data_IF_502040771307
#
_entry.id   IF_502040771307
#
_cell.length_a   1.000
_cell.length_b   1.000
_cell.length_c   1.000
_cell.angle_alpha   90.00
_cell.angle_beta   90.00
_cell.angle_gamma   90.00
#
_symmetry.space_group_name_H-M   'P 1'
#
loop_
_entity.id
_entity.type
_entity.pdbx_description
1 polymer ?
#
# COMPACT_ATOMS: atom_id res chain seq x y z
N UNK A 1 0.33 21.26 8.88
CA UNK A 1 0.50 22.43 7.47
C UNK A 1 0.63 21.31 6.48
N UNK A 2 0.00 20.23 6.04
CA UNK A 2 0.47 19.54 4.79
C UNK A 2 -1.10 19.46 3.42
N UNK A 3 -2.27 19.92 4.27
CA UNK A 3 -2.77 20.25 3.34
C UNK A 3 -3.43 21.40 1.81
N UNK A 4 -2.76 21.71 2.25
CA UNK A 4 -2.55 23.06 1.19
C UNK A 4 -1.92 22.93 0.40
N UNK A 5 -0.58 22.12 0.48
CA UNK A 5 -0.11 21.81 -0.69
C UNK A 5 -0.67 20.61 -1.67
N UNK A 6 -0.92 19.76 -0.85
CA UNK A 6 -1.77 19.08 -1.73
C UNK A 6 -3.03 19.34 -2.47
N UNK A 7 -3.72 20.36 -2.20
CA UNK A 7 -4.95 21.07 -2.86
C UNK A 7 -4.15 21.71 -3.69
N UNK A 8 -2.96 22.67 -3.93
CA UNK A 8 -2.47 23.36 -5.11
C UNK A 8 -1.74 22.37 -5.68
N UNK A 9 -1.48 21.43 -6.09
CA UNK A 9 -1.05 20.30 -6.55
C UNK A 9 -2.48 19.54 -7.36
N UNK A 10 -3.17 19.42 -6.50
CA UNK A 10 -4.60 18.74 -6.99
C UNK A 10 -5.04 19.79 -8.06
N UNK A 11 -4.90 21.27 -7.86
CA UNK A 11 -5.73 22.16 -8.69
C UNK A 11 -4.70 22.26 -10.05
N UNK A 12 -3.10 22.30 -9.75
CA UNK A 12 -2.78 22.24 -11.26
C UNK A 12 -2.75 21.22 -11.91
N UNK A 13 -3.24 19.89 -11.34
CA UNK A 13 -3.46 18.64 -12.03
C UNK A 13 -4.85 18.46 -12.82
N UNK A 14 -6.30 18.84 -12.15
CA UNK A 14 -7.15 19.29 -12.75
C UNK A 14 -6.98 20.51 -13.95
N UNK A 15 -5.89 21.66 -13.74
CA UNK A 15 -6.43 23.00 -14.83
C UNK A 15 -4.99 21.80 -16.09
N UNK A 16 -3.96 20.93 -16.05
CA UNK A 16 -3.56 19.95 -16.51
C UNK A 16 -4.16 19.58 -17.53
N UNK A 17 -5.70 19.44 -17.20
CA UNK A 17 -6.63 18.75 -18.17
C UNK A 17 -6.71 16.94 -17.80
N UNK A 18 -6.23 16.85 -16.73
CA UNK A 18 -5.65 15.44 -16.08
C UNK A 18 -6.76 14.27 -16.42
N UNK A 19 -8.29 15.21 -15.84
CA UNK A 19 -9.46 14.17 -16.18
C UNK A 19 -10.26 13.60 -17.59
N UNK A 20 -9.51 14.53 -18.75
CA UNK A 20 -9.30 13.68 -19.39
C UNK A 20 -9.18 12.72 -20.51
N UNK A 21 -7.74 12.67 -19.92
CA UNK A 21 -6.84 11.70 -20.01
C UNK A 21 -7.24 10.18 -18.89
N UNK A 22 -8.18 10.10 -17.60
CA UNK A 22 -8.40 9.26 -16.67
C UNK A 22 -9.78 8.62 -17.50
N UNK A 23 -10.81 9.48 -17.97
CA UNK A 23 -11.75 9.15 -18.64
C UNK A 23 -11.37 8.21 -19.95
N UNK A 24 -10.08 8.53 -20.88
CA UNK A 24 -9.96 7.83 -21.78
C UNK A 24 -9.09 6.34 -21.23
N UNK A 25 -8.75 6.14 -20.18
CA UNK A 25 -8.16 5.28 -19.67
C UNK A 25 -9.30 4.30 -18.76
N UNK A 26 -10.56 5.23 -18.58
CA UNK A 26 -11.61 4.27 -17.96
C UNK A 26 -12.10 3.15 -19.59
N UNK A 27 -12.38 3.72 -20.27
CA UNK A 27 -12.83 3.96 -21.29
C UNK A 27 -12.10 2.79 -22.57
N UNK A 28 -10.99 2.71 -21.63
CA UNK A 28 -10.04 1.55 -23.33
C UNK A 28 -8.54 0.97 -22.07
N UNK A 29 -9.03 1.10 -21.28
CA UNK A 29 -7.55 0.21 -20.05
C UNK A 29 -8.04 -0.67 -19.75
N UNK A 30 -7.33 -1.31 -18.86
CA UNK A 30 -7.16 -2.75 -18.02
C UNK A 30 -7.97 -2.83 -17.29
N UNK A 31 -8.79 -3.62 -16.60
CA UNK A 31 -10.01 -4.10 -15.24
C UNK A 31 -9.04 -2.97 -13.89
N UNK A 32 -7.98 -3.25 -14.14
CA UNK A 32 -7.02 -2.88 -12.81
C UNK A 32 -6.98 -1.20 -12.90
N UNK A 33 -6.66 -0.84 -14.52
CA UNK A 33 -6.34 0.46 -14.96
C UNK A 33 -7.50 1.44 -14.64
N UNK A 34 -8.64 0.88 -14.89
CA UNK A 34 -10.29 1.17 -15.16
C UNK A 34 -10.54 1.52 -13.28
N UNK A 35 -10.44 0.38 -12.55
CA UNK A 35 -10.42 0.45 -11.03
C UNK A 35 -9.62 1.49 -10.39
N UNK A 36 -8.35 1.62 -11.02
CA UNK A 36 -7.55 2.93 -10.08
C UNK A 36 -7.86 4.24 -11.31
N UNK A 37 -8.35 4.29 -12.38
CA UNK A 37 -8.44 6.06 -12.18
C UNK A 37 -10.16 6.08 -11.93
N UNK A 38 -11.11 5.23 -11.72
CA UNK A 38 -11.98 5.73 -11.02
C UNK A 38 -12.02 6.11 -9.70
N UNK A 39 -11.14 5.39 -8.81
CA UNK A 39 -10.81 6.07 -7.26
C UNK A 39 -10.03 7.30 -7.60
N UNK A 40 -9.36 7.73 -8.33
CA UNK A 40 -8.51 8.94 -8.75
C UNK A 40 -9.76 10.24 -8.99
N UNK A 41 -10.40 9.99 -10.04
CA UNK A 41 -11.52 10.97 -10.44
C UNK A 41 -12.24 10.82 -8.95
N UNK A 42 -12.72 10.25 -8.26
CA UNK A 42 -13.73 10.64 -7.08
C UNK A 42 -12.80 11.24 -6.44
N UNK A 43 -11.87 10.83 -6.21
CA UNK A 43 -11.00 12.11 -5.12
C UNK A 43 -11.11 13.25 -5.58
N UNK A 44 -10.57 13.25 -7.10
CA UNK A 44 -10.18 14.93 -7.61
C UNK A 44 -11.55 15.60 -7.35
N UNK A 45 -13.03 14.65 -7.34
CA UNK A 45 -14.50 15.36 -7.30
C UNK A 45 -14.62 15.47 -6.21
N UNK A 46 -14.69 15.21 -5.29
CA UNK A 46 -14.41 15.41 -3.75
C UNK A 46 -14.83 17.37 -3.37
N UNK A 47 -13.76 17.96 -3.82
CA UNK A 47 -13.15 19.41 -3.93
C UNK A 47 -14.09 20.42 -4.03
N UNK A 48 -14.78 19.69 -4.91
CA UNK A 48 -15.82 21.48 -5.58
C UNK A 48 -16.95 21.25 -5.32
N UNK A 49 -17.35 20.86 -3.73
CA UNK A 49 -19.02 21.90 -2.92
C UNK A 49 -19.72 20.24 -3.12
N UNK A 50 -20.40 20.26 -1.88
CA UNK A 50 -21.37 19.55 -1.45
C UNK A 50 -21.39 18.25 -1.96
N UNK A 51 -20.72 17.11 -0.87
CA UNK A 51 -20.93 15.79 -1.38
C UNK A 51 -21.97 15.04 -1.25
N UNK A 52 -22.24 14.53 -2.62
CA UNK A 52 -23.56 13.51 -3.10
C UNK A 52 -23.57 12.58 -2.29
N UNK A 53 -23.70 11.99 -1.65
CA UNK A 53 -23.39 10.55 -1.05
C UNK A 53 -24.03 9.58 -2.28
N UNK A 54 -23.01 9.09 -3.13
CA UNK A 54 -23.14 8.15 -4.27
C UNK A 54 -23.53 6.85 -3.29
N UNK A 55 -24.99 6.54 -3.04
CA UNK A 55 -25.32 5.29 -2.54
C UNK A 55 -25.45 4.20 -3.93
N UNK A 56 -24.01 3.67 -4.38
CA UNK A 56 -24.33 2.35 -5.15
C UNK A 56 -25.29 1.43 -4.35
N UNK A 57 -26.59 1.52 -4.59
CA UNK A 57 -27.59 0.74 -4.49
C UNK A 57 -28.12 -0.38 -5.47
N UNK A 58 -28.37 -1.68 -5.06
CA UNK A 58 -28.75 -2.88 -5.78
C UNK A 58 -27.78 -3.31 -7.25
N UNK A 59 -27.97 -4.61 -7.03
CA UNK A 59 -28.06 -5.85 -6.38
C UNK A 59 -28.56 -7.02 -6.97
N UNK A 60 -28.12 -8.49 -6.93
CA UNK A 60 -27.94 -9.67 -7.48
C UNK A 60 -27.01 -10.09 -7.36
N UNK A 61 -26.71 -11.20 -6.27
CA UNK A 61 -26.63 -12.93 -6.27
C UNK A 61 -25.25 -13.21 -7.34
N UNK A 62 -24.16 -13.89 -5.89
CA UNK A 62 -23.87 -15.59 -6.11
C UNK A 62 -22.91 -15.25 -5.61
N UNK A 63 -22.86 -16.40 -4.28
CA UNK A 63 -21.96 -17.51 -4.34
C UNK A 63 -20.79 -17.89 -4.66
N UNK A 64 -19.76 -18.47 -4.12
CA UNK A 64 -18.88 -19.23 -3.99
C UNK A 64 -17.23 -18.64 -3.86
N UNK A 65 -16.92 -18.91 -2.57
CA UNK A 65 -15.82 -19.67 -2.57
C UNK A 65 -14.01 -18.85 -2.94
N UNK A 66 -13.68 -18.98 -2.55
CA UNK A 66 -11.95 -18.77 -1.99
C UNK A 66 -11.42 -20.25 -3.30
N UNK A 67 -9.89 -19.13 -3.40
CA UNK A 67 -9.43 -19.74 -4.74
C UNK A 67 -8.15 -19.75 -3.37
N UNK A 68 -7.61 -21.22 -3.01
CA UNK A 68 -6.20 -21.80 -2.17
C UNK A 68 -5.81 -21.92 -3.60
N UNK A 69 -4.35 -21.76 -3.80
CA UNK A 69 -3.45 -22.41 -4.70
C UNK A 69 -1.84 -21.39 -5.21
N UNK A 70 -0.94 -21.63 -4.39
CA UNK A 70 -0.38 -22.94 -4.31
C UNK A 70 0.85 -23.03 -5.02
N UNK A 71 1.95 -22.59 -4.86
CA UNK A 71 3.17 -23.62 -5.63
C UNK A 71 4.94 -22.90 -5.14
N UNK A 72 5.78 -23.49 -4.87
CA UNK A 72 6.93 -23.36 -4.26
C UNK A 72 8.05 -23.63 -5.74
N UNK A 73 9.29 -23.11 -5.32
CA UNK A 73 10.47 -23.27 -5.66
C UNK A 73 11.05 -22.40 -6.69
N UNK A 74 12.46 -21.91 -7.01
CA UNK A 74 13.73 -22.28 -6.33
C UNK A 74 14.98 -21.89 -6.85
N UNK A 75 15.91 -21.58 -6.00
CA UNK A 75 17.51 -21.21 -6.09
C UNK A 75 18.03 -20.45 -7.30
N UNK A 76 18.74 -19.45 -7.04
CA UNK A 76 20.29 -20.09 -7.25
C UNK A 76 20.86 -18.43 -6.93
N UNK A 77 21.80 -18.82 -5.73
CA UNK A 77 23.15 -17.97 -5.26
C UNK A 77 24.25 -18.76 -5.88
N UNK A 78 25.29 -17.72 -6.06
CA UNK A 78 26.59 -17.35 -5.25
C UNK A 78 27.32 -15.91 -5.13
N UNK A 79 27.53 -16.11 -3.98
CA UNK A 79 28.95 -15.60 -3.53
C UNK A 79 29.36 -13.96 -4.32
N UNK A 80 29.82 -13.45 -3.64
CA UNK A 80 30.86 -12.67 -3.16
C UNK A 80 31.13 -11.74 -2.27
N UNK A 81 31.84 -12.87 -1.07
CA UNK A 81 33.08 -12.39 -0.44
C UNK A 81 33.14 -10.89 0.63
N UNK A 82 32.82 -11.02 1.67
CA UNK A 82 33.41 -10.43 2.60
C UNK A 82 34.71 -9.29 2.53
N UNK A 83 34.34 -8.51 2.53
CA UNK A 83 35.38 -7.37 3.07
C UNK A 83 34.44 -6.59 4.29
N UNK A 84 34.41 -6.52 5.53
CA UNK A 84 34.75 -6.16 6.23
C UNK A 84 35.18 -4.29 6.27
N UNK A 85 34.42 -3.46 6.54
CA UNK A 85 34.38 -2.01 6.96
C UNK A 85 33.22 -1.66 8.06
N UNK A 86 33.33 -1.63 9.46
CA UNK A 86 32.96 -0.71 10.25
C UNK A 86 33.28 0.28 10.64
N UNK A 87 32.46 1.10 9.05
CA UNK A 87 32.59 2.65 9.15
C UNK A 87 31.22 3.15 10.12
N UNK A 88 32.00 3.42 10.95
CA UNK A 88 30.93 4.19 11.89
C UNK A 88 30.43 5.73 11.25
N UNK A 89 29.45 5.40 10.66
CA UNK A 89 28.50 6.50 10.15
C UNK A 89 27.45 6.53 11.05
N UNK A 90 26.59 6.08 12.54
CA UNK A 90 25.73 6.44 13.01
C UNK A 90 25.44 8.08 13.20
N UNK A 91 26.62 8.80 13.20
CA UNK A 91 26.38 10.31 13.97
C UNK A 91 25.93 11.30 12.95
N UNK A 92 24.93 10.97 12.24
CA UNK A 92 24.08 12.00 11.49
C UNK A 92 22.70 11.06 10.91
N UNK A 93 22.13 9.98 11.73
CA UNK A 93 20.61 9.83 11.41
C UNK A 93 19.97 10.87 11.89
N UNK A 94 18.89 11.45 10.33
CA UNK A 94 17.86 12.56 11.00
C UNK A 94 16.86 11.54 11.97
N UNK A 95 15.99 12.36 12.40
CA UNK A 95 14.86 11.85 13.14
C UNK A 95 14.37 11.02 13.02
N UNK A 96 13.78 11.28 11.51
CA UNK A 96 12.90 10.10 10.52
C UNK A 96 13.50 8.82 10.55
N UNK A 97 14.75 9.18 10.34
CA UNK A 97 15.74 7.81 9.95
C UNK A 97 15.85 7.24 11.29
N UNK A 98 15.83 7.62 12.30
CA UNK A 98 15.83 6.48 13.73
C UNK A 98 14.38 6.62 14.45
N UNK A 99 13.46 7.26 13.63
CA UNK A 99 11.82 6.64 13.84
C UNK A 99 11.49 5.66 13.38
N UNK A 100 11.97 5.71 11.94
CA UNK A 100 11.92 4.06 10.97
C UNK A 100 12.42 2.86 11.58
N UNK A 101 13.88 3.31 11.88
CA UNK A 101 14.16 2.14 12.35
C UNK A 101 13.48 1.40 13.90
N UNK A 102 13.72 2.05 14.43
CA UNK A 102 12.54 2.01 15.97
C UNK A 102 11.37 1.10 15.70
N UNK A 103 10.28 2.00 14.75
CA UNK A 103 9.21 0.93 14.53
C UNK A 103 9.08 -0.33 13.65
N UNK A 104 10.09 -0.36 13.13
CA UNK A 104 10.24 -1.62 12.32
C UNK A 104 11.49 -2.29 13.49
N UNK A 105 11.97 -2.14 14.39
CA UNK A 105 12.23 -2.96 15.76
C UNK A 105 11.14 -3.63 16.50
N UNK A 106 10.35 -2.56 16.62
CA UNK A 106 9.00 -2.86 17.44
C UNK A 106 7.91 -3.82 16.33
N UNK A 107 7.84 -3.56 15.72
CA UNK A 107 6.57 -4.40 14.41
C UNK A 107 7.52 -5.89 14.97
N UNK A 108 8.69 -5.64 14.62
CA UNK A 108 9.06 -6.94 14.39
C UNK A 108 9.31 -7.84 15.79
N UNK A 109 9.51 -7.43 16.62
CA UNK A 109 9.27 -7.75 18.05
C UNK A 109 8.23 -8.63 18.49
N UNK A 110 7.08 -7.60 17.77
CA UNK A 110 5.49 -7.81 17.98
C UNK A 110 4.80 -9.09 17.31
N UNK A 111 5.88 -9.12 16.15
CA UNK A 111 5.46 -10.09 15.39
C UNK A 111 5.44 -11.24 16.01
N UNK A 112 7.04 -11.13 16.33
CA UNK A 112 7.72 -12.68 16.51
C UNK A 112 6.89 -13.22 18.05
N UNK A 113 6.62 -12.33 19.20
CA UNK A 113 5.72 -12.71 19.93
C UNK A 113 4.31 -13.11 19.88
N UNK A 114 3.83 -12.44 19.11
CA UNK A 114 2.57 -12.87 18.63
C UNK A 114 2.84 -14.54 17.42
N UNK A 115 3.57 -14.65 16.64
CA UNK A 115 3.97 -15.75 16.30
C UNK A 115 4.07 -17.13 16.94
N UNK A 116 4.97 -16.73 17.65
CA UNK A 116 5.28 -17.98 19.46
C UNK A 116 4.21 -18.05 20.13
N UNK A 117 2.94 -17.21 20.44
CA UNK A 117 2.34 -17.42 21.14
C UNK A 117 1.11 -18.22 20.55
N UNK A 118 0.66 -18.14 19.26
CA UNK A 118 -0.26 -18.78 18.06
C UNK A 118 0.35 -20.17 18.14
N UNK A 119 1.76 -20.25 17.78
CA UNK A 119 2.26 -21.99 17.81
C UNK A 119 2.11 -22.36 19.34
N UNK A 120 2.72 -22.18 20.19
CA UNK A 120 2.31 -22.34 21.49
C UNK A 120 0.99 -23.06 21.84
N UNK A 121 -0.41 -21.80 21.61
CA UNK A 121 -2.18 -22.62 21.27
C UNK A 121 -2.10 -23.52 20.97
N UNK A 122 -1.01 -23.74 19.70
CA UNK A 122 -1.44 -24.66 18.80
C UNK A 122 -0.97 -26.38 19.45
N UNK A 123 0.10 -26.30 19.90
CA UNK A 123 1.24 -27.31 20.92
C UNK A 123 0.40 -27.58 21.98
N UNK A 124 -0.42 -26.59 22.56
CA UNK A 124 -0.96 -27.35 23.77
C UNK A 124 -2.54 -28.27 23.85
N UNK A 125 -3.09 -28.16 22.91
CA UNK A 125 -4.09 -28.71 22.52
C UNK A 125 -4.11 -29.94 21.44
N UNK A 126 -2.68 -30.72 21.53
CA UNK A 126 -2.28 -32.05 20.78
C UNK A 126 -1.98 -33.10 21.60
#
# INVERSE_FOLDING_TARGET
MLSHKAYGARQAMVKAGIASSLLELTLLGSTLAQNRESRILECLTVDKGKHVPKKFGGGLSAIVSTPICGSSSSAVHPNHQFKEYLGKEDDKMSEKKKTVKNLVQQSLHNNMRRTVKRANQIYCFG
#
